data_IF_018413157270
#
_entry.id   IF_018413157270
#
_cell.length_a   1.000
_cell.length_b   1.000
_cell.length_c   1.000
_cell.angle_alpha   90.00
_cell.angle_beta   90.00
_cell.angle_gamma   90.00
#
_symmetry.space_group_name_H-M   'P 1'
#
loop_
_entity.id
_entity.type
_entity.pdbx_description
1 polymer ?
#
# COMPACT_ATOMS: atom_id res chain seq x y z
N UNK A 1 -2.84 26.64 -15.48
CA UNK A 1 -2.17 26.22 -14.60
C UNK A 1 -2.10 26.35 -13.29
N UNK A 2 -2.42 27.17 -12.42
CA UNK A 2 -2.44 27.68 -11.36
C UNK A 2 -3.89 26.43 -10.32
N UNK A 3 -4.51 26.07 -10.64
CA UNK A 3 -5.35 24.67 -10.25
C UNK A 3 -4.80 23.44 -9.80
N UNK A 4 -3.60 23.08 -10.68
CA UNK A 4 -2.60 21.82 -10.51
C UNK A 4 -1.52 22.09 -9.31
N UNK A 5 -0.91 23.26 -9.34
CA UNK A 5 -0.26 23.73 -8.03
C UNK A 5 -0.64 23.65 -7.24
N UNK A 6 -2.05 24.44 -6.97
CA UNK A 6 -2.67 24.28 -5.08
C UNK A 6 -3.30 23.12 -4.72
N UNK A 7 -3.49 22.04 -6.28
CA UNK A 7 -3.86 20.75 -5.30
C UNK A 7 -2.42 19.84 -4.97
N UNK A 8 -1.56 20.48 -5.96
CA UNK A 8 -0.22 19.57 -5.73
C UNK A 8 0.05 19.74 -3.99
N UNK A 9 0.67 20.88 -3.94
CA UNK A 9 0.84 21.52 -2.42
C UNK A 9 -0.16 20.77 -1.45
N UNK A 10 -1.35 21.11 -1.68
CA UNK A 10 -2.70 20.17 -0.75
C UNK A 10 -1.69 19.12 -0.53
N UNK A 11 -2.04 18.01 -1.47
CA UNK A 11 -1.64 16.68 -1.48
C UNK A 11 -0.01 16.58 -0.66
N UNK A 12 1.13 17.26 -0.70
CA UNK A 12 2.19 16.84 -0.37
C UNK A 12 1.72 17.53 1.62
N UNK A 13 1.55 18.31 1.70
CA UNK A 13 1.06 18.06 3.17
C UNK A 13 -0.10 17.28 3.86
N UNK A 14 -1.06 17.31 2.59
CA UNK A 14 -1.54 15.69 3.28
C UNK A 14 -0.90 14.12 3.51
N UNK A 15 0.08 14.11 3.05
CA UNK A 15 1.20 13.19 2.82
C UNK A 15 2.04 13.72 4.16
N UNK A 16 2.29 14.48 4.30
CA UNK A 16 3.35 14.55 5.09
C UNK A 16 2.98 14.00 6.69
N UNK A 17 1.19 14.99 6.53
CA UNK A 17 0.40 14.71 7.86
C UNK A 17 0.71 13.22 8.21
N UNK A 18 0.40 12.37 7.17
CA UNK A 18 -0.35 11.14 7.34
C UNK A 18 1.04 10.50 7.71
N UNK A 19 2.14 10.57 6.95
CA UNK A 19 3.60 10.26 7.90
C UNK A 19 4.04 9.88 8.97
N UNK A 20 3.73 10.98 9.43
CA UNK A 20 3.62 11.20 10.99
C UNK A 20 3.16 10.15 12.17
N UNK A 21 2.24 9.29 11.83
CA UNK A 21 1.73 8.18 12.32
C UNK A 21 2.52 6.86 11.55
N UNK A 22 3.23 6.80 10.71
CA UNK A 22 3.70 5.99 10.09
C UNK A 22 4.87 5.16 10.60
N UNK A 23 4.87 3.92 11.21
CA UNK A 23 6.07 3.51 11.82
C UNK A 23 7.76 3.75 10.57
N UNK A 24 8.64 3.73 11.04
CA UNK A 24 9.74 4.18 10.05
C UNK A 24 10.30 2.96 9.35
N UNK A 25 10.14 1.68 9.99
CA UNK A 25 10.49 0.23 9.26
C UNK A 25 9.09 0.09 7.85
N UNK A 26 8.05 0.37 8.36
CA UNK A 26 6.70 0.25 7.47
C UNK A 26 6.76 1.44 6.14
N UNK A 27 7.39 2.56 6.72
CA UNK A 27 7.83 3.96 5.41
C UNK A 27 8.45 3.52 4.57
N UNK A 28 9.82 2.77 5.22
CA UNK A 28 11.14 2.38 4.55
C UNK A 28 10.86 0.81 3.16
N UNK A 29 9.78 0.05 4.10
CA UNK A 29 9.50 -1.06 2.89
C UNK A 29 8.70 -0.54 1.89
N UNK A 30 7.43 0.20 2.13
CA UNK A 30 6.62 0.96 1.23
C UNK A 30 7.00 1.62 -0.17
N UNK A 31 8.28 2.71 0.73
CA UNK A 31 8.71 3.16 -0.25
C UNK A 31 9.86 2.36 -1.38
N UNK A 32 10.52 0.78 -0.85
CA UNK A 32 11.36 0.50 -1.45
C UNK A 32 10.70 -0.18 -2.62
N UNK A 33 9.22 -0.99 -2.38
CA UNK A 33 8.11 -1.17 -3.21
C UNK A 33 8.24 -0.52 -4.19
N UNK A 34 7.20 1.17 -3.47
CA UNK A 34 6.96 1.96 -4.80
C UNK A 34 7.86 2.28 -6.01
N UNK A 35 9.10 2.73 -5.52
CA UNK A 35 10.62 2.89 -6.65
C UNK A 35 10.06 1.43 -7.55
N UNK A 36 10.30 0.37 -7.02
CA UNK A 36 10.71 -0.71 -7.56
C UNK A 36 9.55 -1.31 -8.59
N UNK A 37 8.18 -1.04 -8.13
CA UNK A 37 6.89 -0.76 -8.84
C UNK A 37 5.90 -0.36 -9.07
N UNK A 38 6.80 0.67 -9.97
CA UNK A 38 6.48 2.10 -11.04
C UNK A 38 5.34 2.67 -10.04
N UNK A 39 5.88 2.99 -8.63
CA UNK A 39 5.08 3.97 -7.78
C UNK A 39 3.29 3.26 -7.47
N UNK A 40 3.65 2.42 -7.03
CA UNK A 40 2.27 1.62 -6.62
C UNK A 40 2.75 0.32 -5.83
N UNK A 41 3.16 0.88 -4.53
CA UNK A 41 3.15 -0.75 -3.36
C UNK A 41 2.43 -1.19 -2.90
N UNK A 42 0.84 -0.74 -3.07
CA UNK A 42 -0.18 -1.24 -2.13
C UNK A 42 -1.32 -1.60 -2.92
N UNK A 43 -1.84 -2.99 -2.69
CA UNK A 43 -2.45 -3.76 -4.00
C UNK A 43 -3.98 -4.24 -2.76
N UNK A 44 -5.18 -4.04 -2.78
CA UNK A 44 -6.50 -4.72 -2.33
C UNK A 44 -6.16 -5.65 -2.51
N UNK A 45 -6.76 -6.55 -1.00
CA UNK A 45 -7.53 -8.06 -1.55
C UNK A 45 -8.84 -8.00 -1.53
N UNK A 46 -9.14 -8.28 -2.58
CA UNK A 46 -10.52 -8.63 -3.39
C UNK A 46 -11.16 -9.65 -3.67
N UNK A 47 -12.22 -10.20 -3.25
CA UNK A 47 -12.33 -12.02 -3.09
C UNK A 47 -11.41 -12.70 -3.00
N UNK A 48 -10.15 -12.00 -2.28
CA UNK A 48 -9.20 -13.05 -1.40
C UNK A 48 -7.84 -13.06 -2.32
N UNK A 49 -8.13 -12.51 -3.50
CA UNK A 49 -7.15 -12.19 -4.71
C UNK A 49 -6.35 -10.88 -4.60
N UNK A 50 -5.02 -10.82 -4.90
CA UNK A 50 -4.37 -9.10 -5.12
C UNK A 50 -5.18 -8.63 -6.43
N UNK A 51 -5.58 -7.42 -6.44
CA UNK A 51 -6.22 -6.48 -7.23
C UNK A 51 -5.23 -6.28 -8.48
N UNK A 52 -4.15 -6.61 -8.02
CA UNK A 52 -2.97 -6.11 -8.82
C UNK A 52 -2.16 -7.06 -9.84
N UNK A 53 -2.74 -8.48 -9.10
CA UNK A 53 -2.00 -9.33 -10.32
C UNK A 53 -2.74 -10.82 -9.83
N UNK A 54 -3.77 -10.70 -9.49
CA UNK A 54 -4.81 -11.79 -9.59
C UNK A 54 -4.46 -12.89 -8.66
N UNK A 55 -3.18 -12.92 -8.11
CA UNK A 55 -3.04 -14.00 -7.01
C UNK A 55 -4.13 -14.55 -5.96
N UNK A 56 -4.55 -15.43 -5.93
CA UNK A 56 -5.50 -15.37 -4.97
C UNK A 56 -4.80 -16.38 -3.77
N UNK A 57 -5.07 -15.84 -2.00
CA UNK A 57 -3.96 -16.06 -1.38
C UNK A 57 -4.80 -16.92 -0.55
N UNK A 58 -4.68 -18.10 0.61
CA UNK A 58 -4.97 -19.01 1.41
C UNK A 58 -5.93 -18.31 2.47
N UNK A 59 -7.24 -18.79 2.89
CA UNK A 59 -8.13 -18.15 3.79
C UNK A 59 -7.12 -17.87 4.78
N UNK A 60 -5.82 -18.18 5.73
CA UNK A 60 -5.52 -17.75 6.56
C UNK A 60 -4.61 -16.47 6.62
N UNK A 61 -3.77 -16.23 5.56
CA UNK A 61 -2.88 -15.14 4.98
C UNK A 61 -4.31 -14.04 4.65
N UNK A 62 -5.10 -14.47 4.09
CA UNK A 62 -6.15 -13.48 4.24
C UNK A 62 -6.95 -13.21 5.33
N UNK A 63 -6.94 -13.67 6.42
CA UNK A 63 -7.51 -13.40 7.87
C UNK A 63 -6.33 -12.39 8.49
N UNK A 64 -5.02 -12.99 8.04
CA UNK A 64 -3.85 -12.09 8.31
C UNK A 64 -3.38 -10.74 8.27
N UNK A 65 -4.19 -10.57 6.55
CA UNK A 65 -4.46 -9.26 5.75
C UNK A 65 -5.67 -8.24 6.53
N UNK A 66 -6.19 -8.95 6.92
CA UNK A 66 -7.70 -8.35 7.50
C UNK A 66 -7.52 -7.66 8.93
N UNK A 67 -6.35 -8.52 9.34
CA UNK A 67 -6.35 -8.35 10.71
C UNK A 67 -5.16 -6.79 11.17
N UNK A 68 -4.43 -6.48 10.00
CA UNK A 68 -3.81 -5.20 10.05
C UNK A 68 -2.55 -5.03 11.07
N UNK A 69 -2.10 -5.89 11.86
CA UNK A 69 -1.18 -6.36 12.40
C UNK A 69 -0.11 -6.05 11.88
N UNK A 70 0.26 -6.57 11.09
CA UNK A 70 1.35 -6.37 10.27
C UNK A 70 1.35 -6.19 8.71
N UNK A 71 2.52 -5.64 7.87
CA UNK A 71 2.54 -5.75 6.43
C UNK A 71 2.49 -7.05 5.94
N UNK A 72 1.81 -7.63 4.98
CA UNK A 72 1.55 -8.15 4.38
C UNK A 72 1.93 -8.74 2.85
N UNK A 73 2.86 -9.02 2.05
CA UNK A 73 3.62 -8.82 0.60
C UNK A 73 2.61 -10.33 0.43
N UNK A 74 2.29 -9.55 -1.02
CA UNK A 74 1.91 -10.37 -2.44
C UNK A 74 3.08 -11.30 -2.62
N UNK A 75 2.93 -12.73 -2.50
CA UNK A 75 4.16 -13.80 -2.93
C UNK A 75 4.30 -14.05 -4.32
N UNK A 76 3.57 -13.02 -4.89
CA UNK A 76 3.60 -13.03 -6.49
C UNK A 76 4.28 -11.83 -7.18
N UNK A 77 3.69 -10.57 -6.65
CA UNK A 77 3.98 -9.54 -7.23
C UNK A 77 4.90 -8.57 -6.23
N UNK A 78 5.09 -8.91 -4.98
CA UNK A 78 5.58 -8.61 -4.09
C UNK A 78 4.62 -7.34 -3.59
N UNK A 79 3.27 -6.76 -3.59
CA UNK A 79 2.59 -5.63 -2.79
C UNK A 79 2.25 -6.06 -1.85
N UNK A 80 2.03 -4.63 -0.83
CA UNK A 80 1.48 -4.68 0.82
C UNK A 80 0.13 -5.05 0.10
N UNK A 81 -0.15 -6.02 0.52
CA UNK A 81 -2.10 -6.24 0.35
C UNK A 81 -2.43 -5.85 1.76
N UNK A 82 -3.73 -5.27 1.43
CA UNK A 82 -4.61 -4.47 2.93
C UNK A 82 -6.05 -5.19 2.28
N UNK A 83 -6.82 -5.46 3.42
CA UNK A 83 -7.78 -5.99 3.66
C UNK A 83 -9.88 -5.24 3.59
N UNK A 84 -9.20 -3.52 3.63
CA UNK A 84 -10.41 -2.96 3.39
C UNK A 84 -11.33 -2.87 4.76
#
# INVERSE_FOLDING_TARGET
MRRLISRHERLEKEREAALASVPDDDLEEYLRLRDKLAGIAVALLEDGSCSACGLTHPASVQQTIRGGTELVPCSQCGRILYGG
#
